data_IF_496040759830
#
_entry.id   IF_496040759830
#
_cell.length_a   1.000
_cell.length_b   1.000
_cell.length_c   1.000
_cell.angle_alpha   90.00
_cell.angle_beta   90.00
_cell.angle_gamma   90.00
#
_symmetry.space_group_name_H-M   'P 1'
#
loop_
_entity.id
_entity.type
_entity.pdbx_description
1 polymer ?
#
# COMPACT_ATOMS: atom_id res chain seq x y z
N UNK A 1 -18.58 -28.87 -8.38
CA UNK A 1 -19.39 -27.45 -9.01
C UNK A 1 -18.64 -26.17 -9.52
N UNK A 2 -18.95 -25.39 -7.94
CA UNK A 2 -18.42 -24.25 -7.69
C UNK A 2 -16.98 -24.31 -7.65
N UNK A 3 -16.57 -25.31 -6.63
CA UNK A 3 -15.01 -25.27 -6.10
C UNK A 3 -14.43 -25.77 -7.63
N UNK A 4 -14.38 -26.12 -8.17
CA UNK A 4 -14.04 -26.73 -9.34
C UNK A 4 -13.69 -25.64 -10.55
N UNK A 5 -15.09 -24.93 -10.82
CA UNK A 5 -15.01 -23.08 -11.38
C UNK A 5 -13.53 -22.59 -10.87
N UNK A 6 -13.89 -22.11 -9.73
CA UNK A 6 -13.28 -20.91 -8.93
C UNK A 6 -11.52 -21.86 -8.69
N UNK A 7 -11.67 -22.98 -9.15
CA UNK A 7 -10.01 -23.63 -9.42
C UNK A 7 -9.67 -23.28 -10.68
N UNK A 8 -10.76 -23.27 -11.93
CA UNK A 8 -10.20 -23.29 -12.93
C UNK A 8 -9.80 -21.63 -13.26
N UNK A 9 -10.84 -20.71 -12.19
CA UNK A 9 -10.48 -19.39 -12.63
C UNK A 9 -9.79 -18.90 -11.77
N UNK A 10 -8.69 -19.24 -11.62
CA UNK A 10 -8.00 -18.68 -10.27
C UNK A 10 -7.80 -18.20 -9.32
N UNK A 11 -8.28 -18.86 -8.71
CA UNK A 11 -8.31 -18.90 -7.15
C UNK A 11 -6.63 -19.01 -6.55
N UNK A 12 -6.24 -17.72 -5.97
CA UNK A 12 -4.88 -18.67 -5.78
C UNK A 12 -4.83 -18.58 -3.87
N UNK A 13 -4.08 -19.68 -4.10
CA UNK A 13 -3.34 -20.19 -2.35
C UNK A 13 -2.86 -19.23 -1.99
N UNK A 14 -3.33 -18.43 -0.07
CA UNK A 14 -2.37 -17.71 0.59
C UNK A 14 -0.68 -17.33 0.11
N UNK A 15 -0.58 -18.33 0.32
CA UNK A 15 1.13 -18.18 -0.24
C UNK A 15 1.25 -17.40 -1.69
N UNK A 16 0.72 -18.12 -2.76
CA UNK A 16 0.96 -17.40 -3.84
C UNK A 16 0.15 -15.95 -4.36
N UNK A 17 -0.67 -15.39 -3.40
CA UNK A 17 -1.32 -14.11 -2.95
C UNK A 17 0.11 -13.73 -2.21
N UNK A 18 0.72 -13.87 -1.47
CA UNK A 18 1.61 -13.24 -0.87
C UNK A 18 2.85 -12.71 -2.06
N UNK A 19 3.40 -14.14 -2.82
CA UNK A 19 4.16 -13.62 -3.80
C UNK A 19 3.68 -12.63 -4.73
N UNK A 20 2.66 -12.65 -5.27
CA UNK A 20 2.06 -12.27 -6.47
C UNK A 20 2.05 -10.58 -5.41
N UNK A 21 1.47 -10.26 -4.66
CA UNK A 21 1.40 -9.11 -3.89
C UNK A 21 3.06 -8.18 -3.93
N UNK A 22 4.05 -9.35 -3.88
CA UNK A 22 5.28 -8.55 -3.42
C UNK A 22 5.89 -8.21 -5.03
N UNK A 23 5.20 -9.06 -6.20
CA UNK A 23 5.46 -8.54 -7.75
C UNK A 23 4.64 -7.91 -7.85
N UNK A 24 3.44 -7.30 -7.56
CA UNK A 24 2.83 -6.36 -7.86
C UNK A 24 3.41 -4.97 -7.38
N UNK A 25 3.60 -4.99 -5.79
CA UNK A 25 4.72 -3.91 -5.45
C UNK A 25 5.99 -3.79 -6.22
N UNK A 26 6.35 -4.88 -6.52
CA UNK A 26 7.60 -4.48 -7.47
C UNK A 26 7.71 -3.55 -8.48
N UNK A 27 6.87 -4.29 -9.02
CA UNK A 27 6.06 -3.42 -10.55
C UNK A 27 5.60 -2.16 -10.08
N UNK A 28 4.72 -1.58 -8.92
CA UNK A 28 4.45 -0.87 -9.09
C UNK A 28 5.72 0.45 -8.87
N UNK A 29 6.33 -0.01 -7.70
CA UNK A 29 7.64 1.00 -7.57
C UNK A 29 8.78 1.51 -8.47
N UNK A 30 8.56 0.15 -9.47
CA UNK A 30 9.60 0.38 -10.80
C UNK A 30 8.63 1.58 -11.88
N UNK A 31 7.36 0.99 -11.97
CA UNK A 31 6.66 1.57 -12.92
C UNK A 31 5.58 2.85 -12.82
N UNK A 32 5.31 3.02 -11.60
CA UNK A 32 4.28 4.04 -11.04
C UNK A 32 4.61 4.69 -10.33
N UNK A 33 5.62 4.26 -9.12
CA UNK A 33 5.88 5.16 -8.31
C UNK A 33 6.75 6.62 -8.74
N UNK A 34 7.82 6.61 -9.86
CA UNK A 34 8.64 7.70 -10.53
C UNK A 34 7.12 8.20 -11.51
N UNK A 35 6.42 7.81 -12.16
CA UNK A 35 5.60 8.69 -12.79
C UNK A 35 4.45 9.69 -12.04
N UNK A 36 4.36 9.06 -10.49
CA UNK A 36 3.33 9.65 -9.65
C UNK A 36 4.08 11.04 -9.11
N UNK A 37 5.16 10.93 -8.69
CA UNK A 37 6.12 11.89 -8.03
C UNK A 37 6.30 12.98 -9.06
N UNK A 38 6.66 12.42 -10.16
CA UNK A 38 6.89 13.62 -11.45
C UNK A 38 5.29 14.32 -11.84
N UNK A 39 4.19 13.31 -11.73
CA UNK A 39 3.18 13.82 -12.12
C UNK A 39 2.09 14.94 -11.31
N UNK A 40 2.44 14.42 -9.65
CA UNK A 40 2.46 15.53 -8.83
C UNK A 40 3.35 16.71 -8.34
N UNK A 41 4.51 16.60 -8.98
CA UNK A 41 5.49 17.55 -8.86
C UNK A 41 6.27 17.53 -7.53
N UNK A 42 6.44 16.57 -6.64
CA UNK A 42 7.04 16.41 -5.13
C UNK A 42 8.47 15.31 -5.91
N UNK A 43 9.71 15.98 -5.04
CA UNK A 43 11.06 14.90 -5.27
C UNK A 43 11.29 14.46 -4.28
N UNK A 44 10.33 14.39 -3.30
CA UNK A 44 10.24 13.33 -1.86
C UNK A 44 9.07 13.23 -1.20
N UNK A 45 8.97 12.11 -1.04
CA UNK A 45 7.57 11.15 -0.03
C UNK A 45 7.66 10.84 1.10
N UNK A 46 7.21 11.13 2.24
CA UNK A 46 7.62 10.39 3.22
C UNK A 46 6.18 10.01 3.70
N UNK A 47 6.33 8.86 4.09
CA UNK A 47 5.20 7.69 4.39
C UNK A 47 5.76 7.45 6.09
N UNK A 48 4.83 7.58 6.97
CA UNK A 48 4.84 7.78 8.54
C UNK A 48 3.45 6.91 8.88
N UNK A 49 4.07 5.57 9.48
CA UNK A 49 3.19 4.70 10.11
C UNK A 49 3.76 4.35 11.67
N UNK A 50 2.69 3.46 12.12
CA UNK A 50 2.88 3.44 13.83
C UNK A 50 2.02 2.36 14.19
N UNK A 51 2.33 1.46 14.95
CA UNK A 51 1.85 -0.05 15.15
C UNK A 51 0.52 0.76 16.00
N UNK A 52 -0.05 0.00 15.53
CA UNK A 52 -1.66 0.10 15.81
C UNK A 52 -2.76 0.76 15.50
N UNK A 53 -1.99 2.17 13.88
CA UNK A 53 -2.47 3.34 13.98
C UNK A 53 -1.86 3.52 12.50
N UNK A 54 -2.16 2.09 11.64
CA UNK A 54 -1.29 2.13 10.60
C UNK A 54 -1.77 3.40 9.28
N UNK A 55 -0.81 3.94 8.58
CA UNK A 55 -1.17 4.72 7.46
C UNK A 55 -1.86 4.03 6.69
N UNK A 56 -3.13 4.57 5.43
CA UNK A 56 -3.71 3.16 4.46
C UNK A 56 -2.40 2.80 3.52
N UNK A 57 -1.73 4.12 3.06
CA UNK A 57 -0.64 3.83 1.89
C UNK A 57 0.17 3.16 2.54
N UNK A 58 0.73 2.60 3.70
CA UNK A 58 2.08 2.15 4.14
C UNK A 58 1.37 0.44 3.92
N UNK A 59 0.46 -0.16 4.25
CA UNK A 59 0.37 -1.33 3.52
C UNK A 59 0.33 -1.32 1.96
N UNK A 60 0.17 -0.58 1.23
CA UNK A 60 -0.03 -0.51 -0.25
C UNK A 60 1.58 -0.15 -0.46
N UNK A 61 2.90 -0.25 0.01
CA UNK A 61 3.82 0.07 0.00
C UNK A 61 4.89 -0.64 0.48
N UNK A 62 4.76 -1.88 1.08
CA UNK A 62 5.23 -3.18 2.15
C UNK A 62 4.85 -4.64 1.45
N UNK A 63 5.79 -5.43 1.82
CA UNK A 63 5.84 -6.83 1.41
C UNK A 63 4.54 -7.26 2.46
N UNK A 64 3.91 -8.48 1.97
CA UNK A 64 3.08 -9.20 2.95
C UNK A 64 3.50 -9.52 4.14
N UNK A 65 4.93 -9.68 4.82
CA UNK A 65 5.01 -9.82 6.01
C UNK A 65 4.79 -9.18 6.79
N UNK A 66 4.94 -7.52 6.26
CA UNK A 66 5.45 -5.99 6.93
C UNK A 66 3.82 -5.54 6.81
N UNK A 67 2.62 -5.91 6.41
CA UNK A 67 1.58 -4.64 6.04
C UNK A 67 0.99 -4.13 7.69
N UNK A 68 1.61 -4.44 8.78
CA UNK A 68 1.68 -3.33 9.76
C UNK A 68 2.73 -3.11 10.38
N UNK A 69 2.94 -1.83 10.75
CA UNK A 69 3.94 -0.92 11.15
C UNK A 69 4.05 -1.60 12.63
N UNK A 70 5.65 -1.59 12.23
CA UNK A 70 6.43 -2.02 14.07
C UNK A 70 6.63 -0.80 14.73
N UNK A 71 5.90 -0.29 15.78
CA UNK A 71 6.54 0.82 16.76
C UNK A 71 6.22 2.23 15.47
N UNK A 72 7.10 2.85 15.07
CA UNK A 72 7.02 4.02 14.13
C UNK A 72 8.19 3.26 13.23
N UNK A 73 7.71 3.42 11.65
CA UNK A 73 7.84 3.32 10.53
C UNK A 73 7.98 3.87 9.46
N UNK A 74 8.89 4.36 8.88
CA UNK A 74 9.09 5.90 7.77
C UNK A 74 9.54 5.21 6.14
N UNK A 75 8.91 5.13 5.42
CA UNK A 75 9.26 4.73 4.02
C UNK A 75 9.58 6.34 3.82
N UNK A 76 10.77 6.31 2.39
CA UNK A 76 10.94 7.85 2.12
C UNK A 76 11.46 7.51 1.03
N UNK A 77 11.40 8.19 -0.64
CA UNK A 77 11.21 7.93 -1.70
C UNK A 77 11.90 9.26 -1.79
N UNK A 78 12.94 9.54 -2.71
CA UNK A 78 13.53 10.84 -3.32
C UNK A 78 13.39 10.46 -4.67
N UNK A 79 12.96 11.27 -5.53
CA UNK A 79 13.21 11.08 -6.80
C UNK A 79 13.89 12.43 -7.44
N UNK A 80 15.44 11.97 -7.90
CA UNK A 80 16.50 13.05 -8.28
C UNK A 80 15.59 13.26 -9.64
N UNK A 81 16.08 14.89 -9.95
CA UNK A 81 14.94 15.92 -10.54
C UNK A 81 15.56 15.30 -12.25
N UNK A 82 17.17 15.03 -12.37
CA UNK A 82 18.05 14.89 -13.62
C UNK A 82 17.64 13.80 -14.54
N UNK A 83 17.47 13.06 -13.60
CA UNK A 83 17.39 11.08 -14.00
C UNK A 83 16.30 10.70 -13.62
N UNK A 84 15.55 10.92 -13.03
CA UNK A 84 13.77 10.65 -12.85
C UNK A 84 13.84 9.12 -11.86
N UNK A 85 14.95 8.53 -11.70
CA UNK A 85 15.23 7.82 -11.03
C UNK A 85 14.90 7.73 -9.09
N UNK A 86 14.18 6.67 -8.67
CA UNK A 86 13.75 6.79 -7.49
C UNK A 86 14.49 5.71 -6.68
N UNK A 87 15.21 6.79 -4.97
CA UNK A 87 16.11 6.37 -3.97
C UNK A 87 14.67 5.37 -3.47
N UNK A 88 14.25 4.57 -3.01
CA UNK A 88 13.55 3.71 -1.80
C UNK A 88 14.00 3.24 -0.57
N UNK A 89 13.74 4.25 0.42
CA UNK A 89 14.52 3.72 1.95
C UNK A 89 13.58 3.43 2.95
N UNK A 90 14.22 2.69 3.75
CA UNK A 90 13.11 1.92 4.76
C UNK A 90 14.05 2.48 5.85
N UNK A 91 13.33 3.48 6.42
CA UNK A 91 14.17 3.79 8.06
C UNK A 91 13.14 3.12 8.94
N UNK A 92 13.70 2.32 9.78
CA UNK A 92 13.56 1.40 10.69
C UNK A 92 13.91 0.45 10.32
N UNK A 93 12.86 -0.78 11.25
CA UNK A 93 12.79 -2.17 11.31
C UNK A 93 12.42 -2.75 9.35
N UNK A 94 12.65 -3.23 8.71
CA UNK A 94 12.81 -3.81 7.51
C UNK A 94 12.73 -5.58 7.62
N UNK A 95 12.26 -6.06 6.69
CA UNK A 95 11.91 -7.63 6.77
C UNK A 95 12.57 -7.79 5.86
N UNK A 96 13.81 -9.22 5.46
CA UNK A 96 14.85 -9.86 4.04
C UNK A 96 13.30 -9.73 2.87
N UNK A 97 12.01 -9.86 3.02
CA UNK A 97 11.65 -9.55 1.75
C UNK A 97 11.46 -8.30 0.96
N UNK A 98 12.06 -7.77 1.31
CA UNK A 98 12.18 -5.73 1.65
C UNK A 98 13.30 -5.63 0.64
N UNK A 99 14.09 -7.12 1.01
CA UNK A 99 15.37 -6.71 0.57
C UNK A 99 15.78 -6.36 -1.07
N UNK A 100 16.24 -5.62 -1.28
CA UNK A 100 15.92 -5.16 -3.04
C UNK A 100 15.64 -4.41 -3.49
N UNK A 101 13.69 -3.92 -2.54
CA UNK A 101 13.28 -3.46 -2.73
C UNK A 101 13.39 -1.99 -2.65
N UNK A 102 14.15 -1.94 -0.86
CA UNK A 102 14.38 -0.74 -0.72
C UNK A 102 15.91 -0.63 0.53
N UNK A 103 16.42 0.39 0.16
CA UNK A 103 17.49 0.62 1.14
C UNK A 103 17.21 0.72 2.38
N UNK A 104 17.90 -0.33 2.69
CA UNK A 104 17.93 -0.40 4.54
C UNK A 104 18.91 0.90 4.70
N UNK A 105 18.45 2.18 5.40
CA UNK A 105 19.35 3.16 5.43
C UNK A 105 19.74 3.71 7.18
N UNK A 106 19.23 2.62 7.91
CA UNK A 106 19.11 2.69 9.60
C UNK A 106 20.44 2.44 10.05
N UNK A 107 21.07 3.31 10.97
CA UNK A 107 22.54 3.29 11.42
C UNK A 107 22.29 3.05 12.80
N UNK A 108 23.51 2.47 13.54
CA UNK A 108 23.32 1.72 14.53
C UNK A 108 23.56 2.55 15.83
N UNK A 109 22.29 2.35 16.22
CA UNK A 109 22.56 3.61 17.34
C UNK A 109 21.47 5.04 17.32
N UNK A 110 21.23 5.26 15.86
CA UNK A 110 20.53 6.47 15.46
C UNK A 110 18.80 5.71 15.96
N UNK A 111 18.49 6.48 16.13
CA UNK A 111 16.80 7.19 16.09
C UNK A 111 16.11 7.31 14.90
N UNK A 112 14.73 6.29 14.40
CA UNK A 112 14.15 6.45 13.24
C UNK A 112 14.23 7.97 12.58
N UNK A 113 13.98 9.02 13.72
CA UNK A 113 13.64 10.86 13.74
C UNK A 113 15.09 11.06 13.24
N UNK A 114 16.30 10.77 13.92
CA UNK A 114 17.72 10.99 13.73
C UNK A 114 18.22 11.00 12.19
N UNK A 115 17.84 9.45 11.66
CA UNK A 115 18.11 9.09 10.56
C UNK A 115 16.88 10.06 9.15
N UNK A 116 15.80 10.07 9.89
CA UNK A 116 14.89 10.68 9.09
C UNK A 116 15.37 12.23 8.59
N UNK A 117 16.00 12.94 9.49
CA UNK A 117 16.45 13.99 9.44
C UNK A 117 17.88 13.97 8.57
N UNK A 118 18.56 12.67 9.17
CA UNK A 118 19.86 12.97 8.14
C UNK A 118 19.44 12.60 6.60
N UNK A 119 18.60 11.79 6.05
CA UNK A 119 18.44 11.52 4.92
C UNK A 119 17.85 12.71 3.88
N UNK A 120 16.79 14.18 4.97
CA UNK A 120 16.45 14.68 4.48
C UNK A 120 17.71 15.69 4.12
N UNK A 121 18.80 16.14 4.74
CA UNK A 121 20.01 16.71 4.95
C UNK A 121 21.16 16.33 3.45
N UNK A 122 20.92 14.55 3.54
CA UNK A 122 21.43 14.21 2.10
C UNK A 122 20.66 14.27 0.56
N UNK A 123 19.79 14.31 0.80
CA UNK A 123 18.92 14.62 -0.75
C UNK A 123 18.32 15.70 -0.82
N UNK A 124 18.06 17.10 0.05
CA UNK A 124 18.10 18.35 -0.06
C UNK A 124 17.08 18.52 -1.13
N UNK A 125 15.54 17.61 -0.54
CA UNK A 125 14.41 17.78 -1.31
C UNK A 125 13.94 19.12 -1.54
N UNK A 126 13.22 19.63 -2.37
CA UNK A 126 12.49 21.01 -2.63
C UNK A 126 11.07 20.77 -2.39
N UNK A 127 10.48 20.07 -2.67
CA UNK A 127 9.03 19.69 -1.78
C UNK A 127 8.87 18.22 -1.66
N UNK A 128 8.07 18.33 -0.25
CA UNK A 128 7.95 16.78 1.01
C UNK A 128 6.75 16.85 1.03
N UNK A 129 6.12 15.60 0.06
CA UNK A 129 4.98 15.19 0.44
C UNK A 129 4.47 14.29 1.89
N UNK A 130 3.44 14.21 2.60
CA UNK A 130 3.29 13.53 3.58
C UNK A 130 1.86 13.03 3.32
N UNK A 131 1.34 12.07 3.91
CA UNK A 131 0.06 11.45 3.91
C UNK A 131 -1.15 12.43 4.30
N UNK A 132 -1.30 13.79 3.98
CA UNK A 132 -2.14 14.79 4.90
C UNK A 132 -3.31 15.24 3.61
N UNK A 133 -4.52 14.84 3.71
CA UNK A 133 -5.93 15.32 2.84
C UNK A 133 -6.98 15.74 3.50
N UNK A 134 -7.33 16.91 2.98
CA UNK A 134 -8.93 17.16 3.49
C UNK A 134 -10.01 16.83 3.15
N UNK A 135 -9.72 15.67 1.48
CA UNK A 135 -10.42 15.22 0.60
C UNK A 135 -10.57 13.43 1.24
N UNK A 136 -10.04 12.85 1.16
CA UNK A 136 -8.90 11.76 1.17
C UNK A 136 -9.02 11.15 2.19
N UNK A 137 -10.03 10.92 3.12
CA UNK A 137 -9.45 9.80 4.51
C UNK A 137 -8.44 8.34 4.13
N UNK A 138 -8.16 8.01 2.83
CA UNK A 138 -7.39 6.73 3.07
C UNK A 138 -5.67 7.85 2.27
N UNK A 139 -6.02 9.02 2.20
CA UNK A 139 -4.86 9.76 1.86
C UNK A 139 -4.29 10.69 3.03
N UNK A 140 -5.07 10.36 4.56
CA UNK A 140 -4.91 11.16 5.94
C UNK A 140 -4.60 10.32 6.43
N UNK A 141 -3.37 9.39 6.19
CA UNK A 141 -2.88 8.45 7.36
C UNK A 141 -1.74 9.28 8.33
N UNK A 142 -1.63 10.26 7.68
CA UNK A 142 -0.31 10.77 9.16
C UNK A 142 -0.74 11.50 10.26
N UNK A 143 -1.01 11.19 11.81
CA UNK A 143 -1.06 11.44 12.56
C UNK A 143 -0.51 12.65 13.29
N UNK A 144 -1.41 13.55 13.73
CA UNK A 144 -1.39 14.41 14.28
C UNK A 144 0.33 14.86 15.24
N UNK A 145 0.44 13.16 16.28
CA UNK A 145 1.42 13.03 16.57
C UNK A 145 2.25 12.44 15.92
N UNK A 146 2.47 12.13 15.06
CA UNK A 146 3.82 12.06 14.15
C UNK A 146 4.04 13.32 13.54
N UNK A 147 3.12 13.99 12.78
CA UNK A 147 3.59 15.25 12.58
C UNK A 147 4.42 16.12 13.01
N UNK A 148 3.83 15.99 14.34
CA UNK A 148 4.48 16.61 15.57
C UNK A 148 6.21 16.57 15.82
N UNK A 149 6.13 15.16 16.27
CA UNK A 149 7.55 14.22 16.14
C UNK A 149 8.55 14.28 14.62
N UNK A 150 7.62 14.60 13.67
CA UNK A 150 8.17 14.80 12.27
C UNK A 150 8.71 16.02 12.48
N UNK A 151 8.37 17.17 12.35
CA UNK A 151 8.60 18.80 12.82
C UNK A 151 9.53 18.83 13.74
N UNK A 152 9.57 18.72 15.14
CA UNK A 152 10.75 18.53 15.91
C UNK A 152 12.42 18.05 15.71
N UNK A 153 11.97 16.83 14.92
CA UNK A 153 13.46 16.21 14.45
C UNK A 153 13.61 16.87 13.06
N UNK A 154 13.39 17.50 12.54
CA UNK A 154 13.84 18.06 10.91
C UNK A 154 14.35 19.32 10.78
N UNK A 155 15.42 20.04 10.58
CA UNK A 155 15.85 20.79 10.43
C UNK A 155 14.60 21.90 9.88
N UNK A 156 14.55 23.34 10.01
CA UNK A 156 13.36 24.02 10.30
C UNK A 156 13.59 24.63 8.49
N UNK A 157 14.48 25.09 7.72
CA UNK A 157 13.99 24.90 6.48
C UNK A 157 13.34 24.00 5.68
N UNK A 158 13.07 22.32 5.93
CA UNK A 158 12.63 21.00 5.46
C UNK A 158 11.40 21.10 6.30
N UNK A 159 10.99 21.84 7.34
CA UNK A 159 9.91 21.67 7.82
C UNK A 159 8.68 23.02 6.87
N UNK A 160 8.78 24.14 6.10
CA UNK A 160 8.87 24.65 5.09
C UNK A 160 8.33 24.13 3.86
N UNK A 161 9.16 23.11 3.67
CA UNK A 161 9.49 22.42 2.18
C UNK A 161 8.02 21.46 2.46
N UNK A 162 7.16 20.79 3.74
CA UNK A 162 6.35 20.00 3.23
C UNK A 162 4.87 20.23 3.25
N UNK A 163 4.30 19.31 2.10
CA UNK A 163 3.06 19.64 1.66
C UNK A 163 2.29 18.70 1.54
N UNK A 164 0.64 19.09 1.74
CA UNK A 164 -0.09 17.58 1.83
C UNK A 164 -0.14 17.15 0.70
N UNK A 165 0.25 15.03 0.87
CA UNK A 165 0.45 14.59 -0.32
C UNK A 165 -0.42 13.80 -0.83
N UNK A 166 -1.52 14.16 -0.87
CA UNK A 166 -3.14 14.36 -1.64
C UNK A 166 -2.87 13.35 -3.00
N UNK A 167 -2.57 14.44 -3.80
CA UNK A 167 -2.23 14.03 -5.07
C UNK A 167 -1.43 13.01 -5.64
N UNK A 168 -0.05 12.62 -5.14
CA UNK A 168 0.83 11.98 -5.04
C UNK A 168 0.14 10.21 -4.84
N UNK A 169 -0.49 10.43 -3.32
CA UNK A 169 -0.72 9.20 -2.87
C UNK A 169 -2.12 8.31 -3.48
N UNK A 170 -3.12 9.73 -4.60
CA UNK A 170 -4.08 9.24 -5.29
C UNK A 170 -3.63 8.58 -6.12
N UNK A 171 -2.55 9.08 -7.46
CA UNK A 171 -1.52 9.12 -8.27
C UNK A 171 -1.41 7.44 -8.02
N UNK A 172 -0.40 6.86 -6.91
CA UNK A 172 -0.15 6.09 -6.62
C UNK A 172 -1.21 4.78 -6.26
N UNK A 173 -2.29 5.01 -6.10
CA UNK A 173 -3.65 4.49 -5.86
C UNK A 173 -3.93 4.06 -6.97
N UNK A 174 -4.81 4.80 -8.10
CA UNK A 174 -5.19 4.91 -9.27
C UNK A 174 -4.68 3.92 -10.08
N UNK A 175 -3.18 3.98 -10.23
CA UNK A 175 -2.64 3.71 -11.38
C UNK A 175 -2.16 2.21 -11.40
N UNK A 176 -3.00 0.95 -12.01
CA UNK A 176 -2.97 -0.56 -11.86
C UNK A 176 -1.63 -0.70 -12.96
N UNK A 177 -1.05 -1.44 -12.98
CA UNK A 177 0.35 -2.47 -13.50
C UNK A 177 -0.41 -3.27 -14.50
N UNK A 178 0.43 -3.75 -14.96
CA UNK A 178 -0.15 -4.73 -15.99
C UNK A 178 -0.98 -5.96 -15.58
N UNK A 179 0.58 -6.44 -14.47
CA UNK A 179 -0.09 -7.69 -13.78
C UNK A 179 -1.42 -7.89 -12.61
N UNK A 180 -1.31 -6.43 -12.16
CA UNK A 180 -2.76 -6.29 -11.61
C UNK A 180 -4.20 -6.19 -12.33
N UNK A 181 -3.57 -5.49 -13.41
CA UNK A 181 -4.95 -6.09 -14.42
C UNK A 181 -5.42 -7.32 -14.93
N UNK A 182 -4.35 -8.08 -15.05
CA UNK A 182 -4.36 -9.69 -15.67
C UNK A 182 -5.59 -10.49 -13.90
N UNK A 183 -4.64 -10.03 -12.63
CA UNK A 183 -5.56 -10.68 -11.95
C UNK A 183 -6.70 -10.20 -11.31
N UNK A 184 -7.04 -8.80 -11.27
CA UNK A 184 -8.71 -8.09 -11.48
C UNK A 184 -9.24 -8.98 -12.69
N UNK A 185 -8.67 -9.35 -13.81
CA UNK A 185 -9.75 -10.15 -14.84
C UNK A 185 -10.06 -11.60 -13.90
N UNK A 186 -9.08 -12.00 -13.16
CA UNK A 186 -9.38 -13.39 -12.63
C UNK A 186 -10.21 -13.31 -11.08
N UNK A 187 -9.93 -11.81 -10.16
CA UNK A 187 -11.19 -11.72 -9.44
C UNK A 187 -12.73 -11.24 -10.19
N UNK A 188 -12.62 -10.95 -11.00
CA UNK A 188 -13.95 -10.38 -11.92
C UNK A 188 -14.61 -11.64 -11.59
N UNK A 189 -13.90 -12.57 -12.61
CA UNK A 189 -14.24 -13.71 -12.71
C UNK A 189 -14.88 -14.60 -11.83
N UNK A 190 -13.73 -14.73 -10.59
CA UNK A 190 -14.49 -15.45 -9.25
C UNK A 190 -15.87 -14.93 -8.96
N UNK A 191 -16.11 -13.04 -8.36
CA UNK A 191 -16.31 -12.82 -8.23
C UNK A 191 -18.06 -12.93 -8.95
N UNK A 192 -18.41 -12.77 -10.45
CA UNK A 192 -19.32 -13.15 -11.07
C UNK A 192 -19.57 -14.73 -10.67
N UNK A 193 -18.82 -15.74 -10.54
CA UNK A 193 -19.30 -17.09 -10.29
C UNK A 193 -19.64 -17.15 -9.26
N UNK A 194 -19.41 -16.37 -7.61
CA UNK A 194 -19.98 -16.66 -6.56
C UNK A 194 -20.93 -15.70 -6.51
N UNK A 195 -21.23 -14.67 -7.54
CA UNK A 195 -22.68 -14.27 -7.44
C UNK A 195 -23.73 -14.91 -8.53
N UNK A 196 -23.81 -15.59 -9.16
CA UNK A 196 -24.18 -16.32 -10.56
C UNK A 196 -24.78 -17.77 -8.99
N UNK A 197 -23.69 -18.22 -8.70
CA UNK A 197 -24.24 -19.03 -7.75
C UNK A 197 -25.30 -18.56 -6.78
N UNK A 198 -24.74 -17.73 -5.86
CA UNK A 198 -25.67 -17.65 -4.79
C UNK A 198 -27.13 -16.92 -5.21
N UNK A 199 -27.88 -16.48 -6.17
CA UNK A 199 -28.45 -15.99 -6.89
C UNK A 199 -28.99 -17.32 -7.80
N UNK A 200 -28.87 -18.34 -7.54
CA UNK A 200 -29.69 -19.48 -8.83
C UNK A 200 -30.32 -20.19 -8.07
N UNK A 201 -31.01 -21.17 -8.10
CA UNK A 201 -32.37 -22.02 -7.98
C UNK A 201 -31.29 -23.11 -7.29
N UNK A 202 -30.18 -23.39 -7.61
CA UNK A 202 -29.04 -24.66 -6.53
C UNK A 202 -28.60 -23.71 -5.23
N UNK A 203 -28.88 -22.67 -4.68
CA UNK A 203 -28.63 -21.45 -3.27
C UNK A 203 -30.39 -21.56 -2.90
N UNK A 204 -31.06 -20.66 -3.79
CA UNK A 204 -32.47 -20.27 -3.50
C UNK A 204 -33.20 -21.10 -3.38
N UNK A 205 -34.22 -21.35 -2.27
CA UNK A 205 -35.43 -21.79 -1.85
C UNK A 205 -36.45 -21.05 -1.83
N UNK A 206 -37.77 -20.73 -2.65
CA UNK A 206 -38.44 -19.67 -2.23
C UNK A 206 -39.27 -20.04 -1.14
N UNK A 207 -38.90 -18.89 -0.88
CA UNK A 207 -40.15 -18.88 0.54
C UNK A 207 -39.15 -18.98 2.35
N UNK A 208 -38.37 -19.04 1.38
CA UNK A 208 -36.78 -19.54 2.64
C UNK A 208 -36.03 -19.18 2.84
N UNK A 209 -35.28 -18.70 1.67
CA UNK A 209 -34.15 -17.84 1.43
C UNK A 209 -33.93 -16.39 1.62
N UNK A 210 -33.68 -15.92 2.70
CA UNK A 210 -33.12 -14.80 2.55
C UNK A 210 -31.76 -14.17 2.00
N UNK A 211 -31.99 -12.49 2.42
CA UNK A 211 -31.03 -11.95 1.81
C UNK A 211 -29.75 -12.04 2.60
N UNK A 212 -30.29 -12.30 3.90
CA UNK A 212 -29.24 -12.31 5.02
C UNK A 212 -28.15 -13.36 4.59
N UNK A 213 -28.91 -14.67 4.31
CA UNK A 213 -28.33 -16.04 4.15
C UNK A 213 -27.37 -16.22 2.97
N UNK A 214 -27.55 -15.09 1.82
CA UNK A 214 -27.04 -15.16 0.63
C UNK A 214 -25.79 -14.30 1.00
N UNK A 215 -25.99 -13.22 1.77
CA UNK A 215 -24.89 -12.79 2.58
C UNK A 215 -23.94 -13.29 2.93
N UNK A 216 -23.99 -14.18 4.00
CA UNK A 216 -23.63 -15.29 4.76
C UNK A 216 -22.91 -16.15 3.81
N UNK A 217 -23.71 -16.41 2.82
CA UNK A 217 -22.99 -17.44 2.07
C UNK A 217 -22.16 -17.14 1.04
N UNK A 218 -22.08 -15.89 0.73
CA UNK A 218 -21.02 -14.98 0.12
C UNK A 218 -19.65 -15.11 0.52
N UNK A 219 -20.02 -14.98 1.51
CA UNK A 219 -18.90 -14.06 3.02
C UNK A 219 -17.99 -15.63 3.11
N UNK A 220 -19.00 -16.75 3.46
CA UNK A 220 -18.39 -18.10 3.84
C UNK A 220 -17.53 -18.69 2.41
N UNK A 221 -18.29 -18.71 0.98
CA UNK A 221 -17.30 -18.93 -0.09
C UNK A 221 -16.17 -17.83 -0.36
N UNK A 222 -15.92 -16.87 -0.14
CA UNK A 222 -14.50 -15.38 0.17
C UNK A 222 -13.80 -15.89 0.89
N UNK A 223 -14.42 -16.50 2.48
CA UNK A 223 -13.46 -16.57 3.21
C UNK A 223 -12.64 -17.98 2.96
N UNK A 224 -13.54 -19.20 2.58
CA UNK A 224 -13.03 -20.84 2.07
C UNK A 224 -11.79 -20.50 0.84
N UNK A 225 -11.66 -19.29 0.39
CA UNK A 225 -11.26 -18.88 -1.26
C UNK A 225 -9.87 -18.56 -0.27
N UNK A 226 -9.75 -17.85 0.57
CA UNK A 226 -8.51 -17.01 1.38
C UNK A 226 -8.73 -15.78 1.21
N UNK A 227 -9.62 -15.43 0.68
CA UNK A 227 -9.97 -13.76 0.57
C UNK A 227 -10.48 -13.27 1.95
N UNK A 228 -9.91 -12.48 2.65
CA UNK A 228 -10.19 -11.69 3.94
C UNK A 228 -10.32 -10.00 3.45
#
# INVERSE_FOLDING_TARGET
KLKDRLAADGAYPIQAQAVLSTQILKDKLELVLPWAMEASGFDFWLVLSRENNDDPIHSTLVTWDMLEARRVSILAFHRDSKTGAVRRMCVGSQSPEMDGLYENVQQRGESVWEETARILRECDPSRIAVNRSLNSGYCDGLTATLFEQLKDAIDPCYRERIEDGEALSVRWLERVTPLEKKIMECFCAVTHAIIDYTFSTDFIIPGKTTTTDIEWCMRRIINELGYN
#
